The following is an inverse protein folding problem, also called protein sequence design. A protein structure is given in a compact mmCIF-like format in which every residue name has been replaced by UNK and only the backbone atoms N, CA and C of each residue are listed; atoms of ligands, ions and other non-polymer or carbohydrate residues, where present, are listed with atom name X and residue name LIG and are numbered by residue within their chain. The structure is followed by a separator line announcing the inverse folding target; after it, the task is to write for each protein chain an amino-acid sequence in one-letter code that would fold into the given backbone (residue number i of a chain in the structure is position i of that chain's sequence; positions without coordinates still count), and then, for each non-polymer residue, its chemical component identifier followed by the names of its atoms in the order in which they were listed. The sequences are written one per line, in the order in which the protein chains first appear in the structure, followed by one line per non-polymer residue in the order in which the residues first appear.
data_IF_236611054142
#
_entry.id   IF_236611054142
#
_cell.length_a   1.000
_cell.length_b   1.000
_cell.length_c   1.000
_cell.angle_alpha   90.00
_cell.angle_beta   90.00
_cell.angle_gamma   90.00
#
_symmetry.space_group_name_H-M   'P 1'
#
loop_
_entity.id
_entity.type
_entity.pdbx_description
1 polymer ?
#
# COMPACT_ATOMS: atom_id res chain seq x y z
N UNK A 1 4.52 -0.29 -28.72
CA UNK A 1 5.09 -0.53 -27.64
C UNK A 1 3.76 -1.17 -26.61
N UNK A 2 2.54 -0.98 -26.95
CA UNK A 2 1.60 -1.88 -25.64
C UNK A 2 1.60 -2.59 -25.60
N UNK A 3 1.33 -3.59 -27.27
CA UNK A 3 0.75 -4.89 -26.99
C UNK A 3 1.67 -6.19 -27.04
N UNK A 4 2.75 -5.92 -26.75
CA UNK A 4 4.19 -6.76 -26.84
C UNK A 4 3.75 -6.99 -24.99
N UNK A 5 3.80 -5.66 -23.70
CA UNK A 5 3.55 -6.07 -22.60
C UNK A 5 2.45 -6.83 -22.33
N UNK A 6 1.43 -6.41 -22.99
CA UNK A 6 0.03 -7.38 -22.57
C UNK A 6 0.02 -8.73 -22.63
N UNK A 7 1.04 -9.40 -23.75
CA UNK A 7 1.13 -10.60 -24.00
C UNK A 7 2.65 -11.14 -22.92
N UNK A 8 3.11 -10.27 -22.69
CA UNK A 8 4.38 -10.70 -21.31
C UNK A 8 3.29 -10.54 -20.11
N UNK A 9 2.76 -10.02 -19.58
CA UNK A 9 1.04 -9.66 -18.64
C UNK A 9 1.04 -11.39 -18.88
N UNK A 10 0.19 -11.85 -20.12
CA UNK A 10 -0.90 -12.93 -19.96
C UNK A 10 -0.05 -14.40 -19.95
N UNK A 11 1.21 -13.94 -20.47
CA UNK A 11 1.93 -15.63 -20.34
C UNK A 11 2.77 -15.87 -19.09
N UNK A 12 2.64 -14.36 -18.19
CA UNK A 12 2.95 -14.98 -16.53
C UNK A 12 1.84 -16.08 -15.69
N UNK A 13 0.53 -15.64 -16.47
CA UNK A 13 -0.50 -16.25 -15.65
C UNK A 13 -0.67 -17.66 -16.11
N UNK A 14 0.15 -18.38 -17.07
CA UNK A 14 -0.08 -19.57 -17.85
C UNK A 14 0.77 -20.57 -17.06
N UNK A 15 1.68 -19.97 -16.21
CA UNK A 15 2.51 -21.01 -15.47
C UNK A 15 2.21 -20.80 -13.55
N UNK A 16 1.09 -21.39 -13.55
CA UNK A 16 0.69 -21.32 -12.14
C UNK A 16 0.40 -22.98 -12.09
N UNK A 17 1.27 -23.38 -11.13
CA UNK A 17 1.53 -25.09 -10.48
C UNK A 17 0.02 -25.13 -10.62
N UNK A 18 -0.39 -26.62 -10.39
CA UNK A 18 -1.78 -26.73 -9.72
C UNK A 18 -1.80 -26.99 -8.33
N UNK A 19 -1.01 -26.47 -7.59
CA UNK A 19 -0.64 -26.32 -6.14
C UNK A 19 -0.50 -24.97 -5.43
N UNK A 20 -0.83 -24.19 -6.67
CA UNK A 20 -0.65 -22.63 -5.90
C UNK A 20 -1.64 -22.31 -4.63
N UNK A 21 -1.33 -21.98 -3.89
CA UNK A 21 -1.79 -20.76 -3.03
C UNK A 21 -2.48 -19.98 -3.78
N UNK A 22 -3.99 -19.35 -3.60
CA UNK A 22 -5.00 -18.48 -4.20
C UNK A 22 -4.42 -17.21 -4.24
N UNK A 23 -4.37 -16.67 -5.20
CA UNK A 23 -4.23 -15.02 -5.25
C UNK A 23 -4.79 -14.58 -4.31
N UNK A 24 -4.31 -13.36 -4.50
CA UNK A 24 -5.25 -12.36 -3.43
C UNK A 24 -4.89 -11.04 -4.01
N UNK A 25 -5.91 -9.84 -3.89
CA UNK A 25 -6.06 -8.81 -3.77
C UNK A 25 -6.99 -8.24 -2.62
N UNK A 26 -6.26 -6.76 -2.20
CA UNK A 26 -6.95 -6.02 -0.99
C UNK A 26 -7.01 -4.84 -1.20
N UNK A 27 -8.22 -4.16 -0.24
CA UNK A 27 -7.63 -2.77 -0.19
C UNK A 27 -6.99 -2.50 1.23
N UNK A 28 -6.52 -1.50 1.57
CA UNK A 28 -5.87 -1.02 2.89
C UNK A 28 -5.84 0.32 2.82
N UNK A 29 -6.22 1.04 4.76
CA UNK A 29 -6.40 2.03 4.94
C UNK A 29 -5.18 2.12 6.50
N UNK A 30 -4.14 3.12 5.88
CA UNK A 30 -3.72 3.72 6.95
C UNK A 30 -3.94 5.05 7.45
N UNK A 31 -3.55 5.69 8.53
CA UNK A 31 -3.99 6.73 9.18
C UNK A 31 -3.96 7.89 8.50
N UNK A 32 -3.23 7.96 7.22
CA UNK A 32 -2.64 9.01 5.95
C UNK A 32 -2.99 9.03 4.98
N UNK A 33 -3.57 7.61 4.27
CA UNK A 33 -3.39 7.32 3.14
C UNK A 33 -4.48 6.21 2.90
N UNK A 34 -4.88 5.87 1.99
CA UNK A 34 -6.02 4.74 1.23
C UNK A 34 -4.67 4.14 0.12
N UNK A 35 -5.25 2.83 -0.50
CA UNK A 35 -4.51 1.96 -1.35
C UNK A 35 -5.10 1.23 -1.67
N UNK A 36 -4.43 -0.05 -2.69
CA UNK A 36 -4.33 -1.36 -3.07
C UNK A 36 -3.35 -2.41 -2.62
N UNK A 37 -3.39 -3.54 -2.55
CA UNK A 37 -2.17 -4.39 -2.51
C UNK A 37 -2.90 -6.09 -3.46
N UNK A 38 -1.91 -6.42 -4.07
CA UNK A 38 -1.89 -7.67 -4.73
C UNK A 38 -1.27 -8.65 -4.39
N UNK A 39 -1.11 -9.65 -3.75
CA UNK A 39 -0.12 -10.78 -3.14
C UNK A 39 -0.39 -11.86 -4.14
N UNK A 40 1.13 -12.61 -4.12
CA UNK A 40 1.34 -13.85 -4.46
C UNK A 40 1.51 -14.90 -3.49
N UNK A 41 1.15 -15.95 -3.32
CA UNK A 41 1.86 -16.47 -2.39
C UNK A 41 2.50 -17.58 -2.80
N UNK A 42 3.43 -17.60 -2.46
CA UNK A 42 4.71 -18.57 -2.41
C UNK A 42 4.13 -19.94 -2.23
N UNK A 43 4.23 -20.06 -0.69
CA UNK A 43 3.84 -21.50 -0.10
C UNK A 43 2.11 -20.82 1.16
N UNK A 44 2.17 -21.49 1.93
CA UNK A 44 1.12 -21.40 3.22
C UNK A 44 1.88 -20.65 4.27
N UNK A 45 3.21 -20.25 4.09
CA UNK A 45 4.14 -19.31 4.77
C UNK A 45 4.47 -17.96 4.68
N UNK A 46 4.47 -18.47 2.84
CA UNK A 46 5.70 -16.99 2.71
C UNK A 46 4.58 -16.26 1.14
N UNK A 47 4.37 -15.01 0.96
CA UNK A 47 4.50 -14.35 -0.19
C UNK A 47 4.72 -13.33 -0.43
N UNK A 48 4.87 -12.95 -1.55
CA UNK A 48 5.11 -11.23 -1.84
C UNK A 48 3.95 -10.43 -2.06
N UNK A 49 3.94 -9.64 -1.57
CA UNK A 49 3.08 -8.42 -2.27
C UNK A 49 3.72 -7.18 -2.67
N UNK A 50 2.58 -6.91 -3.72
CA UNK A 50 2.90 -5.17 -4.23
C UNK A 50 1.67 -4.49 -3.73
N UNK A 51 2.46 -3.37 -3.11
CA UNK A 51 0.99 -2.12 -3.00
C UNK A 51 1.30 -0.38 -3.52
N UNK A 52 0.33 -0.55 -3.82
CA UNK A 52 0.10 1.17 -4.10
C UNK A 52 -0.80 1.35 -2.68
N UNK A 53 -0.74 3.05 -2.87
CA UNK A 53 -1.02 4.05 -1.97
C UNK A 53 -1.18 5.06 -2.01
N UNK A 54 -1.90 5.83 -1.57
CA UNK A 54 -2.24 7.75 -1.79
C UNK A 54 -2.81 7.93 -0.98
N UNK A 55 -2.07 9.14 -0.33
CA UNK A 55 -2.34 10.00 0.88
C UNK A 55 -2.50 11.77 -0.16
N UNK A 56 -3.45 12.37 0.12
CA UNK A 56 -3.97 14.02 -0.05
C UNK A 56 -3.89 14.94 1.41
N UNK A 57 -3.41 15.69 1.67
CA UNK A 57 -3.20 16.50 2.76
C UNK A 57 -3.16 18.16 2.32
N UNK A 58 -3.98 18.88 2.71
CA UNK A 58 -4.14 19.96 2.44
C UNK A 58 -3.73 21.37 3.68
N UNK A 59 -3.17 21.93 3.50
CA UNK A 59 -2.39 22.93 4.57
C UNK A 59 -2.72 24.32 4.95
N UNK A 60 -3.66 25.46 5.42
CA UNK A 60 -3.72 26.49 5.17
C UNK A 60 -2.81 27.54 6.08
N UNK A 61 -1.88 28.43 5.78
CA UNK A 61 -1.37 29.10 7.17
C UNK A 61 -1.04 30.69 6.44
N UNK A 62 -1.50 31.75 7.14
CA UNK A 62 -1.43 32.94 6.61
C UNK A 62 -1.54 33.23 5.27
N UNK A 63 -2.51 32.59 4.76
CA UNK A 63 -3.31 32.95 3.45
C UNK A 63 -2.73 32.27 2.36
N UNK A 64 -1.61 31.46 2.37
CA UNK A 64 -0.90 30.19 1.74
C UNK A 64 -1.27 28.79 1.75
N UNK A 65 -1.86 28.39 0.49
CA UNK A 65 -2.24 26.85 0.88
C UNK A 65 -1.47 26.17 0.02
N UNK A 66 -1.05 24.88 0.67
CA UNK A 66 -0.17 23.83 0.12
C UNK A 66 -0.89 22.84 0.49
N UNK A 67 -0.33 21.88 -1.08
CA UNK A 67 -1.75 20.83 -1.45
C UNK A 67 -0.44 19.81 -1.37
N UNK A 68 -0.56 18.95 -0.58
CA UNK A 68 0.43 17.87 -0.39
C UNK A 68 -0.36 16.83 -1.12
N UNK A 69 0.07 16.50 -2.15
CA UNK A 69 -0.57 14.72 -2.56
C UNK A 69 0.75 13.56 -2.26
N UNK A 70 0.40 12.82 -1.76
CA UNK A 70 1.88 11.70 -1.91
C UNK A 70 1.45 9.88 -2.32
N UNK A 71 2.00 10.11 -2.93
CA UNK A 71 1.77 8.01 -3.72
C UNK A 71 3.12 7.20 -3.41
N UNK A 72 2.67 6.48 -2.56
CA UNK A 72 3.57 5.19 -2.30
C UNK A 72 3.35 4.27 -3.70
N UNK A 73 4.37 3.37 -3.98
CA UNK A 73 4.52 2.22 -4.51
C UNK A 73 5.10 1.11 -3.76
N UNK A 74 5.10 -0.01 -3.66
CA UNK A 74 6.06 -0.76 -3.01
C UNK A 74 5.71 -2.36 -2.97
N UNK A 75 6.93 -3.13 -2.93
CA UNK A 75 7.12 -4.69 -2.52
C UNK A 75 7.41 -5.16 -1.29
N UNK A 76 6.60 -6.00 -1.39
CA UNK A 76 7.38 -6.42 0.25
C UNK A 76 7.21 -7.98 0.26
N UNK A 77 7.64 -8.64 0.95
CA UNK A 77 7.76 -10.17 1.31
C UNK A 77 7.05 -10.68 2.87
N UNK A 78 6.11 -11.37 2.59
CA UNK A 78 5.39 -11.39 3.60
C UNK A 78 5.46 -12.94 4.71
N UNK A 79 5.86 -13.36 5.66
CA UNK A 79 5.96 -14.56 6.77
C UNK A 79 4.32 -14.75 7.35
N UNK A 80 3.85 -15.53 7.14
CA UNK A 80 2.73 -15.53 8.01
C UNK A 80 2.81 -17.11 8.46
N UNK A 81 2.22 -16.72 9.91
CA UNK A 81 2.07 -18.06 10.98
C UNK A 81 0.75 -18.33 11.10
N UNK A 82 0.18 -19.16 10.56
CA UNK A 82 -1.25 -19.40 11.22
C UNK A 82 -1.09 -20.35 12.66
N UNK A 83 -1.72 -19.58 13.29
CA UNK A 83 -2.56 -19.75 14.80
C UNK A 83 -3.95 -20.49 15.12
N UNK A 84 -4.00 -20.99 15.89
CA UNK A 84 -5.35 -21.12 16.82
C UNK A 84 -5.55 -20.70 17.89
N UNK A 85 -6.86 -19.76 17.61
CA UNK A 85 -7.92 -19.40 19.32
C UNK A 85 -8.42 -20.36 19.95
N UNK A 86 -8.50 -21.63 20.90
CA UNK A 86 -9.62 -22.08 21.30
C UNK A 86 -10.00 -23.25 19.84
N UNK A 87 -9.57 -23.24 19.41
CA UNK A 87 -10.04 -24.39 17.81
C UNK A 87 -10.80 -23.72 17.26
N UNK A 88 -11.58 -22.71 17.58
CA UNK A 88 -12.94 -21.56 16.99
C UNK A 88 -12.42 -20.70 15.89
N UNK A 89 -11.50 -20.15 15.94
CA UNK A 89 -11.15 -18.85 15.32
C UNK A 89 -9.70 -19.31 14.74
N UNK A 90 -9.09 -19.31 13.29
CA UNK A 90 -8.03 -19.21 12.55
C UNK A 90 -7.34 -17.94 12.57
N UNK A 91 -6.59 -17.54 12.75
CA UNK A 91 -5.60 -16.59 12.54
C UNK A 91 -4.12 -16.61 12.41
N UNK A 92 -4.09 -15.80 12.33
CA UNK A 92 -2.43 -15.66 11.49
C UNK A 92 -1.90 -14.49 12.21
N UNK A 93 -0.18 -14.74 12.64
CA UNK A 93 0.64 -13.65 13.11
C UNK A 93 1.31 -13.38 11.55
N UNK A 94 1.40 -12.11 11.49
CA UNK A 94 2.44 -12.05 10.10
C UNK A 94 3.72 -10.86 10.68
N UNK A 95 5.19 -11.36 9.59
CA UNK A 95 5.35 -10.11 9.38
C UNK A 95 6.19 -9.78 8.26
N UNK A 96 5.96 -8.44 7.77
CA UNK A 96 6.60 -7.87 6.57
C UNK A 96 7.89 -7.20 6.13
N UNK A 97 8.91 -7.21 5.09
CA UNK A 97 9.83 -6.71 5.01
C UNK A 97 9.94 -6.56 3.19
N UNK A 98 10.50 -5.30 3.17
CA UNK A 98 10.98 -4.45 1.86
C UNK A 98 11.01 -3.46 1.33
N UNK A 99 10.50 -2.75 0.04
CA UNK A 99 11.19 -1.38 -0.28
C UNK A 99 9.55 -0.77 -1.26
N UNK A 100 9.91 0.68 -0.48
CA UNK A 100 8.70 1.11 -1.17
C UNK A 100 9.49 2.33 -2.11
N UNK A 101 8.57 3.27 -2.88
CA UNK A 101 9.49 4.27 -3.41
C UNK A 101 7.72 5.27 -2.95
N UNK A 102 8.07 6.53 -2.41
CA UNK A 102 7.77 7.10 -2.27
C UNK A 102 7.63 8.58 -3.11
N UNK A 103 6.27 9.11 -4.00
CA UNK A 103 6.43 10.14 -4.53
C UNK A 103 5.99 11.58 -3.68
N UNK A 104 6.14 12.38 -3.55
CA UNK A 104 5.42 13.65 -3.14
C UNK A 104 5.69 14.83 -3.50
N UNK A 105 4.29 15.66 -4.14
CA UNK A 105 4.06 16.32 -4.83
C UNK A 105 3.45 17.58 -4.01
N UNK A 106 4.32 18.62 -3.92
CA UNK A 106 3.69 19.85 -3.00
C UNK A 106 3.67 21.05 -4.16
N UNK A 107 2.25 21.32 -3.62
CA UNK A 107 1.74 22.33 -4.93
C UNK A 107 1.37 23.50 -3.47
N UNK A 108 2.22 25.08 -3.76
CA UNK A 108 1.56 25.90 -2.85
C UNK A 108 1.07 27.33 -3.57
N UNK A 109 -0.06 27.26 -3.20
CA UNK A 109 -0.81 28.23 -4.09
C UNK A 109 -1.20 29.59 -3.38
N UNK A 110 -1.02 30.78 -3.95
CA UNK A 110 -0.73 32.00 -2.74
C UNK A 110 -2.17 33.13 -3.56
N UNK A 111 -3.16 32.50 -2.95
CA UNK A 111 -4.07 33.53 -3.63
C UNK A 111 -3.92 35.22 -3.70
N UNK A 112 -4.91 35.62 -4.83
CA UNK A 112 -4.18 36.97 -5.52
C UNK A 112 -4.95 38.05 -4.63
N UNK A 113 -3.98 38.74 -4.10
CA UNK A 113 -4.37 39.35 -3.07
C UNK A 113 -4.73 41.59 -4.17
N UNK A 114 -5.28 41.92 -3.19
CA UNK A 114 -5.61 43.37 -3.49
C UNK A 114 -3.84 43.94 -4.48
N UNK A 115 -3.06 43.58 -4.23
CA UNK A 115 -1.84 44.03 -4.26
C UNK A 115 -0.76 43.35 -5.19
N UNK A 116 -1.16 42.01 -5.42
CA UNK A 116 -0.61 41.10 -6.14
C UNK A 116 -1.59 40.71 -7.42
N UNK A 117 -1.03 41.00 -8.71
CA UNK A 117 -2.09 40.55 -9.96
C UNK A 117 -1.50 39.26 -10.54
N UNK A 118 -0.91 38.71 -9.88
CA UNK A 118 -0.71 37.27 -10.78
C UNK A 118 -0.69 36.42 -9.22
N UNK A 119 -1.16 34.83 -9.83
CA UNK A 119 -1.41 33.71 -8.95
C UNK A 119 -0.08 33.30 -9.35
N UNK A 120 0.79 33.28 -7.88
CA UNK A 120 1.50 32.16 -7.97
C UNK A 120 0.92 30.96 -7.37
N UNK A 121 2.20 29.97 -8.29
CA UNK A 121 1.65 28.24 -8.36
C UNK A 121 3.26 28.24 -8.32
N UNK A 122 3.79 27.74 -7.42
CA UNK A 122 4.49 26.36 -7.27
C UNK A 122 4.52 25.12 -7.26
N UNK A 123 4.85 23.93 -7.79
CA UNK A 123 5.22 22.63 -7.54
C UNK A 123 6.16 21.87 -7.63
N UNK A 124 6.41 21.09 -6.55
CA UNK A 124 7.55 20.77 -6.10
C UNK A 124 7.69 19.04 -6.10
N UNK A 125 8.04 18.42 -6.41
CA UNK A 125 7.81 16.55 -6.55
C UNK A 125 9.37 16.33 -6.10
N UNK A 126 9.00 15.41 -5.18
CA UNK A 126 10.30 14.71 -4.47
C UNK A 126 9.92 13.20 -4.37
N UNK A 127 11.09 12.23 -4.71
CA UNK A 127 11.11 11.29 -4.28
C UNK A 127 12.18 10.30 -3.39
N UNK A 128 11.57 9.51 -2.83
CA UNK A 128 12.13 9.04 -1.90
C UNK A 128 11.45 7.50 -1.64
N UNK A 129 12.90 6.84 -1.62
CA UNK A 129 13.37 5.49 -1.54
C UNK A 129 13.36 4.85 -0.11
N UNK A 130 12.48 4.04 0.85
CA UNK A 130 12.37 3.59 1.81
C UNK A 130 12.50 1.96 2.14
N UNK A 131 13.34 1.49 3.19
CA UNK A 131 12.53 0.13 3.12
C UNK A 131 11.52 0.46 4.33
N UNK A 132 10.58 -1.02 3.88
CA UNK A 132 9.44 -1.18 5.16
C UNK A 132 9.71 -2.08 5.85
N UNK A 133 9.18 -2.12 6.82
CA UNK A 133 8.98 -3.75 7.89
C UNK A 133 7.98 -3.32 9.17
N UNK A 134 7.17 -4.68 8.99
CA UNK A 134 5.90 -4.88 10.12
C UNK A 134 6.06 -5.58 10.53
N UNK A 135 4.59 -6.27 10.65
CA UNK A 135 3.78 -6.89 11.03
C UNK A 135 2.37 -6.67 12.02
N UNK A 136 1.82 -7.69 12.38
CA UNK A 136 0.12 -7.89 12.56
C UNK A 136 -0.37 -9.42 12.65
N UNK A 137 -1.73 -8.92 12.87
CA UNK A 137 -2.31 -9.93 12.34
C UNK A 137 -3.35 -10.12 11.26
N UNK A 138 -3.68 -11.46 11.26
CA UNK A 138 -4.59 -11.79 9.90
C UNK A 138 -6.00 -12.44 10.35
N UNK A 139 -7.07 -12.29 10.26
CA UNK A 139 -8.31 -12.99 10.76
C UNK A 139 -9.01 -13.06 9.96
N UNK A 140 -9.24 -14.74 9.15
CA UNK A 140 -10.44 -15.15 8.37
C UNK A 140 -11.48 -14.86 8.82
N UNK A 141 -12.05 -14.07 7.88
CA UNK A 141 -13.48 -13.50 8.25
C UNK A 141 -14.66 -14.61 7.76
N UNK A 142 -14.18 -14.83 6.44
CA UNK A 142 -14.97 -15.49 5.02
C UNK A 142 -14.06 -16.47 4.44
N UNK A 143 -14.74 -17.45 3.96
CA UNK A 143 -13.51 -18.54 2.94
C UNK A 143 -12.81 -17.66 1.96
N UNK A 144 -12.79 -16.49 1.54
CA UNK A 144 -12.34 -15.93 0.79
C UNK A 144 -11.96 -14.47 1.03
N UNK A 145 -12.32 -14.11 2.27
CA UNK A 145 -11.99 -12.76 2.73
C UNK A 145 -11.26 -12.76 4.55
N UNK A 146 -10.14 -12.15 4.09
CA UNK A 146 -9.55 -11.94 4.99
C UNK A 146 -9.49 -10.37 5.62
N UNK A 147 -9.43 -10.37 7.22
CA UNK A 147 -9.12 -8.66 7.55
C UNK A 147 -7.75 -9.01 8.42
N UNK A 148 -6.94 -7.71 7.88
CA UNK A 148 -5.73 -8.00 8.69
C UNK A 148 -5.62 -6.52 8.88
N UNK A 149 -4.83 -6.07 10.09
CA UNK A 149 -4.54 -5.12 11.21
C UNK A 149 -3.09 -5.13 11.28
N UNK A 150 -2.10 -4.16 11.04
CA UNK A 150 -0.86 -4.28 11.20
C UNK A 150 -0.24 -3.00 11.73
N UNK A 151 1.12 -3.39 11.84
CA UNK A 151 1.58 -1.96 12.30
C UNK A 151 2.73 -1.63 11.29
N UNK A 152 3.07 -0.71 10.18
CA UNK A 152 4.14 -0.88 9.70
C UNK A 152 5.54 0.64 10.17
N UNK A 153 6.51 0.25 9.83
CA UNK A 153 7.73 1.24 10.01
C UNK A 153 8.21 1.18 8.43
N UNK A 154 8.11 2.99 8.47
CA UNK A 154 8.44 3.23 7.02
C UNK A 154 9.67 4.60 7.24
N UNK A 155 11.06 3.58 7.44
CA UNK A 155 11.88 4.90 7.71
C UNK A 155 11.63 5.13 8.86
N UNK A 156 11.67 6.61 9.63
CA UNK A 156 11.13 7.01 11.07
C UNK A 156 9.60 7.12 11.30
N UNK A 157 8.42 6.37 10.11
CA UNK A 157 7.07 6.90 10.25
C UNK A 157 7.22 5.39 10.89
N UNK A 158 5.91 5.68 11.61
CA UNK A 158 4.90 4.23 12.32
C UNK A 158 3.54 4.80 11.27
N UNK A 159 3.02 3.56 10.89
CA UNK A 159 1.39 4.12 10.37
C UNK A 159 0.91 2.37 10.97
N UNK A 160 -0.46 2.78 11.31
CA UNK A 160 -1.29 1.77 11.66
C UNK A 160 -2.57 1.25 10.43
N UNK A 161 -2.64 0.33 9.71
CA UNK A 161 -3.07 -0.45 9.00
C UNK A 161 -3.86 -1.46 8.91
N UNK A 162 -5.14 -1.02 8.28
CA UNK A 162 -6.18 -1.72 8.19
C UNK A 162 -6.33 -2.39 6.64
N UNK A 163 -6.77 -3.52 6.51
CA UNK A 163 -6.86 -3.93 5.25
C UNK A 163 -8.32 -5.24 4.92
N UNK A 164 -8.74 -5.24 3.90
CA UNK A 164 -9.60 -6.20 3.58
C UNK A 164 -9.18 -7.14 2.27
N UNK A 165 -8.99 -8.20 2.37
CA UNK A 165 -8.36 -9.00 1.31
C UNK A 165 -9.20 -9.79 0.75
N UNK A 166 -9.57 -10.40 -0.59
CA UNK A 166 -9.85 -11.31 -0.96
C UNK A 166 -8.95 -12.24 -1.56
N UNK A 167 -8.97 -13.62 -2.00
CA UNK A 167 -8.19 -14.80 -1.74
C UNK A 167 -9.26 -15.26 -3.32
N UNK A 168 -8.56 -15.96 -4.37
CA UNK A 168 -9.26 -16.00 -5.58
C UNK A 168 -8.95 -17.40 -5.80
#
# INVERSE_FOLDING_TARGET
MNRILAVIFLSLFTFIPAIAEPLYAGIQIDNDSAGVLFGYPINRTYAIEAHYSKSNSRTEHAGVTVDTSSTGIGIVGIAAFPMKLNDVLPYSLFVKGGYQRTTNTDTCSIPTSATLTVPYDNTITSHKNQVIFGGGAELDLAKNLTGRLGLDFLGNKRSLNLAAIFKF
#
